data_IF_541381374853
#
_entry.id   IF_541381374853
#
_cell.length_a   1.000
_cell.length_b   1.000
_cell.length_c   1.000
_cell.angle_alpha   90.00
_cell.angle_beta   90.00
_cell.angle_gamma   90.00
#
_symmetry.space_group_name_H-M   'P 1'
#
loop_
_entity.id
_entity.type
_entity.pdbx_description
1 polymer ?
#
# COMPACT_ATOMS: atom_id res chain seq x y z
N UNK A 1 -34.42 -15.61 0.72
CA UNK A 1 -34.01 -14.99 1.77
C UNK A 1 -32.67 -14.64 1.80
N UNK A 2 -32.77 -13.30 1.24
CA UNK A 2 -31.91 -12.19 0.90
C UNK A 2 -31.33 -11.68 2.34
N UNK A 3 -30.20 -12.01 3.06
CA UNK A 3 -29.14 -11.80 3.83
C UNK A 3 -28.55 -10.52 3.37
N UNK A 4 -29.04 -9.44 3.20
CA UNK A 4 -28.59 -8.57 2.75
C UNK A 4 -28.18 -7.30 3.34
N UNK A 5 -26.86 -8.36 4.48
CA UNK A 5 -26.07 -7.84 5.70
C UNK A 5 -25.73 -6.28 4.98
N UNK A 6 -26.23 -5.34 5.31
CA UNK A 6 -25.61 -3.56 5.59
C UNK A 6 -24.52 -3.67 6.19
N UNK A 7 -23.11 -3.45 5.21
CA UNK A 7 -21.86 -3.07 5.05
C UNK A 7 -21.93 -1.85 6.41
N UNK A 8 -22.67 -0.84 5.64
CA UNK A 8 -22.52 0.67 5.97
C UNK A 8 -22.28 1.15 7.59
N UNK A 9 -22.45 -0.03 8.80
CA UNK A 9 -22.14 -0.23 9.83
C UNK A 9 -20.97 -0.96 10.39
N UNK A 10 -20.07 -1.74 9.46
CA UNK A 10 -19.20 -2.60 9.94
C UNK A 10 -18.19 -1.67 9.99
N UNK A 11 -17.39 -2.21 11.09
CA UNK A 11 -15.59 -2.12 11.10
C UNK A 11 -15.24 -3.31 11.01
N UNK A 12 -13.94 -3.51 10.27
CA UNK A 12 -12.81 -4.48 9.80
C UNK A 12 -11.89 -4.32 10.31
N UNK A 13 -11.22 -5.10 11.33
CA UNK A 13 -9.80 -5.35 11.38
C UNK A 13 -8.98 -5.47 10.39
N UNK A 14 -8.57 -4.78 9.72
CA UNK A 14 -7.22 -4.82 8.30
C UNK A 14 -5.85 -4.80 8.77
N UNK A 15 -4.91 -5.59 7.94
CA UNK A 15 -3.38 -5.05 7.79
C UNK A 15 -3.56 -3.25 6.50
N UNK A 16 -2.46 -2.69 7.57
CA UNK A 16 -2.45 -1.78 6.18
C UNK A 16 -1.37 -2.75 5.06
N UNK A 17 -1.80 -2.34 3.39
CA UNK A 17 -1.27 -2.69 2.56
C UNK A 17 0.53 -2.32 2.26
N UNK A 18 0.64 -1.23 2.86
CA UNK A 18 1.90 -0.35 2.74
C UNK A 18 2.85 -1.01 4.10
N UNK A 19 2.24 -0.36 5.23
CA UNK A 19 2.91 -0.64 6.72
C UNK A 19 3.03 -2.53 7.26
N UNK A 20 1.84 -2.53 6.91
CA UNK A 20 1.57 -4.40 7.57
C UNK A 20 1.01 -4.10 9.15
N UNK A 21 0.73 -2.85 9.82
CA UNK A 21 0.32 -2.65 10.93
C UNK A 21 -1.57 -2.79 10.53
N UNK A 22 -2.04 -3.29 12.01
CA UNK A 22 -3.56 -3.49 12.22
C UNK A 22 -4.10 -2.76 12.07
N UNK A 23 -5.37 -1.78 11.49
CA UNK A 23 -6.38 -0.82 11.81
C UNK A 23 -7.51 -1.20 11.87
N UNK A 24 -8.24 -0.13 12.23
CA UNK A 24 -10.03 -0.95 12.20
C UNK A 24 -10.24 0.09 10.98
N UNK A 25 -10.77 -0.76 9.78
CA UNK A 25 -11.62 0.41 8.66
C UNK A 25 -13.04 0.07 8.94
N UNK A 26 -13.06 1.28 8.75
CA UNK A 26 -14.77 1.61 8.16
C UNK A 26 -14.98 1.56 6.80
N UNK A 27 -16.31 1.08 6.39
CA UNK A 27 -16.17 0.81 4.95
C UNK A 27 -16.33 2.21 4.40
N UNK A 28 -15.88 2.56 3.44
CA UNK A 28 -16.10 3.57 2.71
C UNK A 28 -16.88 3.22 1.26
N UNK A 29 -18.68 3.96 1.67
CA UNK A 29 -19.76 4.14 0.60
C UNK A 29 -19.63 4.50 -0.24
N UNK A 30 -18.74 5.54 -0.50
CA UNK A 30 -18.24 5.97 -1.82
C UNK A 30 -17.18 5.09 -2.84
N UNK A 31 -16.96 4.35 -2.32
CA UNK A 31 -15.81 2.88 -3.10
C UNK A 31 -16.46 1.49 -2.91
N UNK A 32 -17.37 1.83 -1.97
CA UNK A 32 -18.12 0.37 -2.06
C UNK A 32 -16.87 -0.81 -1.39
N UNK A 33 -16.36 -0.34 -0.77
CA UNK A 33 -15.11 -1.53 -0.27
C UNK A 33 -14.28 -0.48 1.14
N UNK A 34 -13.61 -1.30 1.56
CA UNK A 34 -12.87 -1.07 3.36
C UNK A 34 -11.57 -0.85 2.59
N UNK A 35 -11.57 0.41 2.90
CA UNK A 35 -9.67 0.93 3.25
C UNK A 35 -8.74 0.18 3.56
N UNK A 36 -7.95 -0.47 2.62
CA UNK A 36 -6.71 -1.17 3.51
C UNK A 36 -5.50 -0.82 3.32
N UNK A 37 -5.10 0.86 3.30
CA UNK A 37 -4.77 1.59 4.04
C UNK A 37 -4.62 2.99 5.02
N UNK A 38 -3.97 3.61 5.80
CA UNK A 38 -4.55 4.09 6.71
C UNK A 38 -4.79 5.37 5.85
N UNK A 39 -6.43 5.60 5.95
CA UNK A 39 -6.45 7.12 5.69
C UNK A 39 -6.48 8.09 6.65
N UNK A 40 -6.34 9.60 6.05
CA UNK A 40 -5.34 10.40 6.59
C UNK A 40 -6.00 10.75 8.18
N UNK A 41 -5.05 9.47 9.27
CA UNK A 41 -5.66 9.40 10.49
C UNK A 41 -4.76 11.63 11.64
N UNK A 42 -6.50 11.91 11.39
CA UNK A 42 -6.34 13.16 12.26
C UNK A 42 -5.15 13.15 13.41
N UNK A 43 -4.32 14.08 13.31
CA UNK A 43 -3.27 14.25 14.46
C UNK A 43 -2.24 13.41 14.62
N UNK A 44 -2.00 12.31 13.94
CA UNK A 44 -0.74 11.62 13.97
C UNK A 44 0.30 11.95 12.42
N UNK A 45 1.54 12.49 12.84
CA UNK A 45 2.17 12.90 11.32
C UNK A 45 2.93 11.91 10.70
N UNK A 46 2.96 10.52 11.40
CA UNK A 46 3.95 9.49 10.61
C UNK A 46 3.37 8.76 9.90
N UNK A 47 2.21 8.30 9.02
CA UNK A 47 1.41 7.46 8.24
C UNK A 47 1.40 8.39 6.90
N UNK A 48 2.32 8.41 5.90
CA UNK A 48 2.22 8.63 4.61
C UNK A 48 2.05 7.54 3.85
N UNK A 49 1.08 6.42 4.76
CA UNK A 49 0.56 5.55 3.74
C UNK A 49 -0.37 5.40 2.08
N UNK A 50 -1.47 6.34 2.57
CA UNK A 50 -1.85 7.09 1.66
C UNK A 50 -1.17 7.27 0.53
N UNK A 51 -0.31 8.58 0.78
CA UNK A 51 0.84 8.71 -0.35
C UNK A 51 1.69 7.51 -1.20
N UNK A 52 2.17 6.72 -0.25
CA UNK A 52 3.09 5.34 -0.84
C UNK A 52 1.87 4.57 -1.82
N UNK A 53 0.53 4.04 -1.41
CA UNK A 53 -0.31 3.74 -1.98
C UNK A 53 -0.83 4.21 -3.32
N UNK A 54 -1.12 5.42 -3.41
CA UNK A 54 -1.19 6.12 -4.99
C UNK A 54 0.33 6.31 -5.42
N UNK A 55 1.38 6.36 -4.76
CA UNK A 55 2.71 6.44 -5.53
C UNK A 55 3.31 5.28 -6.21
N UNK A 56 2.58 4.26 -5.69
CA UNK A 56 2.63 2.71 -6.19
C UNK A 56 1.84 2.49 -7.52
N UNK A 57 0.48 3.41 -6.71
CA UNK A 57 -0.54 2.56 -8.21
C UNK A 57 -0.40 3.47 -9.00
N UNK A 58 0.45 4.75 -9.57
CA UNK A 58 0.98 5.51 -10.31
C UNK A 58 1.94 4.75 -11.19
N UNK A 59 2.96 4.56 -10.67
CA UNK A 59 4.04 3.66 -10.89
C UNK A 59 3.75 2.38 -11.45
N UNK A 60 2.52 1.71 -11.22
CA UNK A 60 1.75 0.67 -11.99
C UNK A 60 1.11 0.89 -13.36
N UNK A 61 0.49 2.31 -13.18
CA UNK A 61 -0.32 2.77 -14.57
C UNK A 61 0.71 2.97 -15.59
N UNK A 62 2.15 3.34 -15.27
CA UNK A 62 3.08 3.33 -15.95
C UNK A 62 3.86 2.22 -16.38
N UNK A 63 3.93 1.46 -15.53
CA UNK A 63 4.22 0.15 -16.24
C UNK A 63 3.20 -0.42 -17.10
N UNK A 64 1.86 -0.38 -16.91
CA UNK A 64 0.84 -0.88 -17.51
C UNK A 64 0.54 -0.56 -19.20
N UNK A 65 0.46 1.22 -18.48
CA UNK A 65 1.10 1.74 -20.00
C UNK A 65 2.18 1.43 -21.29
N UNK A 66 3.33 1.26 -20.06
CA UNK A 66 4.59 1.10 -20.80
C UNK A 66 4.71 -0.12 -21.88
N UNK A 67 4.14 -1.09 -21.18
CA UNK A 67 3.93 -2.89 -21.35
C UNK A 67 2.85 -3.13 -22.78
N UNK A 68 1.92 -1.54 -23.14
CA UNK A 68 1.07 -1.89 -24.39
C UNK A 68 0.47 -2.74 -24.34
N UNK A 69 0.05 -4.07 -23.27
CA UNK A 69 -0.91 -5.03 -23.47
C UNK A 69 -1.36 -5.12 -21.85
N UNK A 70 -2.18 -5.53 -21.56
CA UNK A 70 -2.53 -6.42 -20.20
C UNK A 70 -1.67 -7.69 -19.52
N UNK A 71 -1.25 -7.78 -18.40
CA UNK A 71 0.08 -8.01 -17.64
C UNK A 71 -0.22 -8.98 -16.92
N UNK A 72 -0.36 -9.92 -16.95
CA UNK A 72 0.20 -11.42 -15.34
C UNK A 72 0.14 -10.81 -14.30
N UNK A 73 -0.63 -11.10 -12.90
CA UNK A 73 -0.33 -10.33 -12.07
C UNK A 73 0.71 -11.08 -11.03
N UNK A 74 0.86 -12.44 -11.56
CA UNK A 74 2.50 -12.98 -11.39
C UNK A 74 3.61 -11.65 -11.47
N UNK A 75 3.49 -11.59 -12.44
CA UNK A 75 4.41 -11.27 -13.68
C UNK A 75 4.77 -9.06 -12.64
N UNK A 76 3.60 -8.83 -11.98
CA UNK A 76 3.39 -7.48 -11.50
C UNK A 76 3.93 -7.94 -10.06
N UNK A 77 3.59 -8.65 -9.04
CA UNK A 77 4.07 -8.47 -7.78
C UNK A 77 5.41 -9.25 -7.63
N UNK A 78 6.09 -9.85 -8.79
CA UNK A 78 7.73 -10.85 -9.37
C UNK A 78 8.62 -9.60 -9.39
N UNK A 79 8.01 -8.73 -10.83
CA UNK A 79 8.77 -7.76 -11.59
C UNK A 79 8.92 -6.52 -11.20
N UNK A 80 7.18 -6.25 -11.12
CA UNK A 80 7.45 -4.64 -10.94
C UNK A 80 8.34 -4.39 -9.15
N UNK A 81 9.19 -2.89 -9.50
CA UNK A 81 9.91 -2.93 -8.64
C UNK A 81 9.38 -2.12 -7.51
N UNK A 82 8.46 -2.58 -6.79
CA UNK A 82 7.71 -1.66 -5.51
C UNK A 82 8.37 -0.45 -4.71
N UNK A 83 9.70 -0.48 -4.63
CA UNK A 83 10.14 0.51 -3.91
C UNK A 83 10.39 0.04 -2.61
N UNK A 84 10.11 -0.87 -2.31
CA UNK A 84 9.64 -1.13 -0.65
C UNK A 84 8.57 -0.42 -0.36
N UNK A 85 7.75 0.21 -1.17
CA UNK A 85 6.70 1.18 -0.50
C UNK A 85 5.07 0.28 -0.14
N UNK A 86 5.25 -0.91 -0.63
CA UNK A 86 4.11 -1.46 -0.18
C UNK A 86 4.50 -3.40 0.19
N UNK A 87 4.20 -3.13 1.35
CA UNK A 87 4.38 -4.77 2.02
C UNK A 87 3.67 -5.81 1.68
N UNK A 88 2.01 -5.37 1.35
CA UNK A 88 0.97 -6.59 1.06
C UNK A 88 0.40 -6.80 -0.60
N UNK A 89 1.71 -6.29 -1.37
CA UNK A 89 1.54 -6.53 -2.70
C UNK A 89 0.55 -6.53 -3.35
N UNK A 90 -0.08 -8.06 -3.10
CA UNK A 90 -1.24 -9.09 -3.41
C UNK A 90 -2.36 -8.63 -2.80
N UNK A 91 -2.27 -8.11 -1.91
CA UNK A 91 -3.90 -7.46 -1.09
C UNK A 91 -3.88 -6.00 -2.04
N UNK A 92 -2.98 -5.15 -1.48
CA UNK A 92 -3.23 -4.12 -2.46
C UNK A 92 -3.65 -4.27 -4.04
N UNK A 93 -3.43 -5.26 -5.14
CA UNK A 93 -3.83 -5.67 -6.67
C UNK A 93 -5.21 -5.96 -6.61
N UNK A 94 -5.44 -6.74 -5.19
CA UNK A 94 -6.99 -7.56 -5.13
C UNK A 94 -8.30 -6.30 -4.96
N UNK A 95 -7.27 -5.07 -3.50
CA UNK A 95 -7.77 -4.08 -3.66
C UNK A 95 -8.44 -2.71 -4.58
N UNK A 96 -7.60 -2.23 -5.59
CA UNK A 96 -7.81 -1.63 -6.77
C UNK A 96 -8.35 -2.76 -7.57
N UNK A 97 -8.83 -4.08 -7.82
CA UNK A 97 -9.45 -4.70 -8.82
C UNK A 97 -10.98 -4.52 -7.98
N UNK A 98 -11.45 -4.38 -6.60
CA UNK A 98 -12.38 -4.57 -6.42
C UNK A 98 -12.64 -2.66 -5.77
N UNK A 99 -11.73 -2.23 -5.79
CA UNK A 99 -12.49 -0.84 -6.09
C UNK A 99 -12.74 0.06 -7.54
N UNK A 100 -12.39 -0.74 -8.34
CA UNK A 100 -12.73 -0.74 -10.06
C UNK A 100 -11.08 0.12 -10.79
N UNK A 101 -9.94 0.28 -10.03
CA UNK A 101 -9.18 0.70 -10.11
C UNK A 101 -7.73 0.25 -11.06
N UNK A 102 -8.40 -1.28 -11.33
CA UNK A 102 -7.84 -1.93 -12.19
C UNK A 102 -8.76 -2.95 -12.76
N UNK A 103 -8.53 -3.18 -14.20
CA UNK A 103 -9.56 -4.59 -14.47
C UNK A 103 -8.98 -5.33 -14.64
N UNK A 104 -9.21 -6.28 -15.26
CA UNK A 104 -8.96 -7.63 -15.83
C UNK A 104 -9.02 -8.30 -17.19
N UNK A 105 -8.43 -8.34 -18.05
CA UNK A 105 -8.84 -9.25 -19.17
C UNK A 105 -9.32 -10.41 -19.50
N UNK A 106 -10.20 -11.18 -20.58
CA UNK A 106 -10.13 -12.46 -20.37
C UNK A 106 -9.43 -13.77 -20.29
N UNK A 107 -8.33 -13.24 -20.19
CA UNK A 107 -7.09 -13.79 -19.95
C UNK A 107 -6.75 -13.42 -18.06
N UNK A 108 -7.43 -13.21 -17.15
CA UNK A 108 -7.11 -12.48 -15.93
C UNK A 108 -6.14 -11.68 -16.27
N UNK A 109 -5.49 -10.94 -17.09
CA UNK A 109 -4.08 -10.20 -16.73
C UNK A 109 -5.05 -8.68 -16.99
N UNK A 110 -4.08 -7.87 -15.73
CA UNK A 110 -4.22 -6.82 -15.11
C UNK A 110 -4.26 -5.97 -16.34
N UNK A 111 -5.06 -4.57 -16.45
CA UNK A 111 -5.09 -3.47 -17.41
C UNK A 111 -5.34 -2.15 -16.69
N UNK A 112 -5.63 -0.94 -17.49
CA UNK A 112 -5.88 0.39 -16.74
C UNK A 112 -7.14 0.05 -17.33
N UNK A 113 -8.34 0.38 -16.40
CA UNK A 113 -9.47 0.75 -16.31
C UNK A 113 -9.94 1.85 -17.81
N UNK A 114 -10.62 1.56 -18.95
CA UNK A 114 -11.12 2.84 -19.87
C UNK A 114 -11.26 4.44 -19.22
N UNK A 115 -11.77 4.28 -18.02
CA UNK A 115 -12.06 5.59 -17.50
C UNK A 115 -10.71 6.35 -17.22
N UNK A 116 -10.11 5.29 -16.24
CA UNK A 116 -9.17 5.62 -15.77
C UNK A 116 -7.58 5.75 -16.81
N UNK A 117 -7.82 5.60 -17.93
CA UNK A 117 -6.44 5.53 -19.12
C UNK A 117 -6.44 6.72 -19.78
N UNK A 118 -7.93 7.65 -19.49
CA UNK A 118 -7.39 8.89 -20.52
C UNK A 118 -7.19 10.09 -19.28
N UNK A 119 -7.63 9.97 -17.98
CA UNK A 119 -6.87 10.38 -16.85
C UNK A 119 -5.71 10.40 -16.43
N UNK A 120 -5.00 9.13 -16.97
CA UNK A 120 -3.62 8.46 -16.98
C UNK A 120 -2.80 9.46 -17.78
N UNK A 121 -3.34 9.55 -19.64
CA UNK A 121 -2.45 10.04 -20.21
C UNK A 121 -2.43 11.23 -19.84
N UNK A 122 -3.32 12.22 -19.51
CA UNK A 122 -3.14 13.74 -18.96
C UNK A 122 -2.21 13.95 -17.77
N UNK A 123 -2.62 13.32 -16.63
CA UNK A 123 -1.17 13.02 -15.70
C UNK A 123 0.34 13.26 -16.59
N UNK A 124 0.51 12.18 -17.79
CA UNK A 124 2.08 11.96 -18.33
C UNK A 124 2.22 13.13 -18.77
N UNK A 125 1.08 13.56 -19.56
CA UNK A 125 1.47 14.80 -20.29
C UNK A 125 1.68 16.25 -19.87
N UNK A 126 1.23 15.95 -18.13
CA UNK A 126 1.23 17.47 -17.16
C UNK A 126 2.43 17.42 -16.42
N UNK A 127 2.70 16.27 -16.17
CA UNK A 127 3.94 16.13 -15.16
C UNK A 127 4.84 15.18 -15.44
N UNK A 128 6.41 15.67 -15.17
CA UNK A 128 7.42 15.18 -15.48
C UNK A 128 7.67 14.09 -14.03
N UNK A 129 7.20 12.71 -13.81
CA UNK A 129 6.79 12.15 -13.15
C UNK A 129 8.88 11.55 -12.78
N UNK A 130 9.34 12.33 -13.27
CA UNK A 130 10.90 11.93 -12.95
C UNK A 130 11.27 12.67 -11.42
N UNK A 131 10.52 14.55 -11.61
CA UNK A 131 10.91 15.39 -10.28
C UNK A 131 10.08 14.97 -9.04
N UNK A 132 10.36 14.76 -7.84
CA UNK A 132 9.51 14.74 -6.79
C UNK A 132 8.36 15.90 -6.18
N UNK A 133 8.36 16.75 -6.66
CA UNK A 133 7.48 17.95 -6.62
C UNK A 133 6.29 17.54 -7.60
N UNK A 134 6.72 17.36 -9.27
CA UNK A 134 5.69 16.80 -9.70
C UNK A 134 4.93 15.57 -9.83
N UNK A 135 5.90 14.78 -9.20
CA UNK A 135 5.23 13.29 -8.44
C UNK A 135 4.32 13.60 -7.18
N UNK A 136 4.50 14.01 -6.60
CA UNK A 136 3.46 14.53 -5.31
C UNK A 136 2.22 15.15 -5.71
N UNK A 137 2.77 16.17 -6.71
CA UNK A 137 1.40 16.83 -7.87
C UNK A 137 0.18 16.03 -8.80
N UNK A 138 1.19 15.03 -9.09
CA UNK A 138 0.01 13.86 -9.53
C UNK A 138 0.02 13.02 -9.04
N UNK A 139 -0.02 12.57 -8.14
CA UNK A 139 -0.37 11.77 -7.02
C UNK A 139 -1.67 12.58 -6.40
N UNK A 140 -1.64 13.66 -6.24
CA UNK A 140 -2.78 14.41 -5.25
C UNK A 140 -4.10 14.79 -7.26
N UNK A 141 -3.57 14.98 -7.72
CA UNK A 141 -4.49 14.79 -9.10
C UNK A 141 -5.20 13.52 -9.49
N UNK A 142 -4.19 12.38 -8.93
CA UNK A 142 -4.84 10.92 -9.27
C UNK A 142 -5.82 10.68 -8.76
N UNK A 143 -5.42 10.89 -7.47
CA UNK A 143 -6.58 10.63 -5.84
C UNK A 143 -7.95 11.83 -6.30
N UNK A 144 -7.53 12.76 -6.72
CA UNK A 144 -9.13 13.59 -6.85
C UNK A 144 -9.87 12.85 -8.19
N UNK A 145 -9.12 12.27 -9.65
CA UNK A 145 -9.69 11.93 -9.90
C UNK A 145 -10.29 11.09 -10.15
N UNK A 146 -9.82 9.88 -9.61
CA UNK A 146 -9.99 8.71 -8.98
C UNK A 146 -11.77 9.09 -8.40
N UNK A 147 -11.86 9.78 -7.45
CA UNK A 147 -12.81 10.18 -6.56
C UNK A 147 -13.95 10.47 -7.57
N UNK A 148 -13.41 11.36 -8.38
CA UNK A 148 -14.68 11.82 -9.19
C UNK A 148 -15.02 10.75 -10.66
N UNK A 149 -14.55 9.66 -10.60
CA UNK A 149 -14.74 8.84 -11.10
C UNK A 149 -15.52 7.62 -10.83
N UNK A 150 -15.72 7.40 -9.65
CA UNK A 150 -16.54 6.53 -9.08
C UNK A 150 -17.58 5.94 -9.25
N UNK A 151 -18.21 6.41 -9.76
CA UNK A 151 -19.73 5.62 -10.59
C UNK A 151 -19.29 5.33 -11.94
N UNK A 152 -18.46 5.45 -12.95
CA UNK A 152 -18.02 4.99 -14.25
C UNK A 152 -17.11 3.73 -13.85
N UNK A 153 -16.30 3.63 -12.61
CA UNK A 153 -15.19 2.44 -12.29
C UNK A 153 -16.32 0.89 -11.93
N UNK A 154 -15.79 -0.08 -12.71
CA UNK A 154 -16.44 -1.46 -12.55
C UNK A 154 -15.42 -2.30 -11.55
N UNK A 155 -16.25 -2.50 -10.64
CA UNK A 155 -15.37 -3.51 -9.47
C UNK A 155 -15.34 -4.86 -10.11
N UNK A 156 -14.42 -5.68 -10.07
CA UNK A 156 -13.94 -6.53 -10.57
C UNK A 156 -14.81 -7.45 -9.12
N UNK A 157 -15.54 -8.77 -9.46
CA UNK A 157 -16.29 -9.16 -8.51
C UNK A 157 -15.68 -10.06 -7.55
N UNK A 158 -15.79 -10.54 -6.50
CA UNK A 158 -14.46 -11.09 -5.58
C UNK A 158 -14.90 -12.81 -5.96
N UNK A 159 -15.45 -13.33 -6.51
CA UNK A 159 -15.19 -14.75 -6.99
C UNK A 159 -14.51 -14.73 -8.23
N UNK A 160 -14.18 -13.47 -8.80
CA UNK A 160 -13.23 -13.35 -10.16
C UNK A 160 -11.76 -13.62 -9.56
N UNK A 161 -11.75 -12.90 -8.42
CA UNK A 161 -10.57 -12.50 -7.79
C UNK A 161 -9.20 -14.09 -7.01
N UNK A 162 -9.65 -14.92 -7.20
CA UNK A 162 -9.27 -16.31 -6.66
C UNK A 162 -7.85 -16.45 -6.50
N UNK A 163 -6.85 -15.81 -7.34
CA UNK A 163 -5.75 -15.80 -7.03
C UNK A 163 -4.80 -14.90 -6.34
N UNK A 164 -5.36 -13.82 -6.17
CA UNK A 164 -5.16 -12.59 -5.81
C UNK A 164 -4.78 -12.19 -3.43
N UNK A 165 -5.67 -13.55 -3.70
CA UNK A 165 -5.46 -13.32 -1.69
C UNK A 165 -4.15 -14.73 -1.63
N UNK A 166 -3.47 -13.34 -0.65
CA UNK A 166 -2.15 -14.87 -0.41
C UNK A 166 -2.83 -16.09 0.83
N UNK A 167 -2.81 -17.21 0.59
CA UNK A 167 -2.65 -18.12 1.58
C UNK A 167 -1.79 -17.59 2.65
N UNK A 168 -2.75 -18.17 3.79
CA UNK A 168 -2.28 -18.05 4.93
C UNK A 168 -0.63 -17.84 5.55
N UNK A 169 -0.15 -19.38 4.83
CA UNK A 169 1.22 -19.57 4.74
C UNK A 169 2.17 -19.03 3.99
N UNK A 170 1.87 -17.92 2.80
CA UNK A 170 2.80 -16.73 2.14
C UNK A 170 2.84 -15.53 2.99
N UNK A 171 2.00 -15.31 3.52
CA UNK A 171 1.98 -14.28 4.71
C UNK A 171 2.96 -13.80 5.94
N UNK A 172 3.11 -15.56 5.98
CA UNK A 172 4.26 -15.39 7.16
C UNK A 172 5.40 -15.32 6.98
N UNK A 173 6.02 -16.12 5.87
CA UNK A 173 7.27 -16.00 4.80
C UNK A 173 7.54 -14.58 4.55
N UNK A 174 6.61 -13.79 4.35
CA UNK A 174 6.96 -12.32 4.08
C UNK A 174 7.23 -11.60 5.16
N UNK A 175 6.51 -12.10 6.55
CA UNK A 175 6.49 -11.50 7.66
C UNK A 175 8.09 -11.38 8.23
N UNK A 176 8.70 -12.92 8.25
CA UNK A 176 9.91 -13.35 8.80
C UNK A 176 10.87 -12.67 8.34
N UNK A 177 11.43 -12.46 6.66
CA UNK A 177 11.78 -11.39 6.00
C UNK A 177 12.29 -10.16 5.60
N UNK A 178 11.35 -9.50 6.09
CA UNK A 178 11.49 -8.33 6.39
C UNK A 178 11.36 -8.17 7.97
N UNK A 179 10.99 -8.36 8.84
CA UNK A 179 11.41 -8.07 9.86
C UNK A 179 12.83 -8.39 10.61
N UNK A 180 13.32 -9.50 9.38
CA UNK A 180 14.73 -9.57 9.31
C UNK A 180 16.01 -8.44 9.63
N UNK A 181 15.35 -7.56 8.09
CA UNK A 181 15.88 -5.74 7.91
C UNK A 181 15.41 -5.31 8.27
N UNK A 182 13.90 -4.80 9.48
CA UNK A 182 13.85 -4.02 9.90
C UNK A 182 14.21 -3.94 11.60
N UNK A 183 15.38 -4.79 12.17
CA UNK A 183 15.80 -5.06 13.42
C UNK A 183 16.28 -3.69 13.48
N UNK A 184 15.88 -2.82 14.52
CA UNK A 184 16.41 -1.84 15.25
C UNK A 184 17.86 -2.34 15.74
N UNK A 185 19.26 -1.71 15.30
CA UNK A 185 20.34 -0.98 16.04
C UNK A 185 20.00 -1.12 18.07
N UNK A 186 19.02 -2.61 18.11
CA UNK A 186 18.77 -2.49 19.38
C UNK A 186 20.10 -2.69 20.53
N UNK A 187 21.17 -1.92 20.34
CA UNK A 187 21.68 -2.30 21.84
C UNK A 187 21.00 -2.35 23.10
N UNK A 188 21.73 -3.85 22.97
CA UNK A 188 20.53 -4.54 24.49
C UNK A 188 20.98 -3.66 25.87
N UNK A 189 19.71 -4.37 26.80
CA UNK A 189 19.92 -3.83 27.64
C UNK A 189 20.59 -4.93 28.60
N UNK A 190 21.84 -4.39 29.15
CA UNK A 190 22.67 -5.44 29.35
C UNK A 190 23.13 -4.80 31.10
N UNK A 191 22.59 -5.38 31.96
CA UNK A 191 23.06 -5.23 33.73
C UNK A 191 23.84 -4.66 34.22
N UNK A 192 24.52 -3.85 35.10
CA UNK A 192 25.48 -3.77 35.66
C UNK A 192 26.57 -4.65 36.34
N UNK A 193 27.44 -4.87 35.78
CA UNK A 193 28.75 -4.75 36.97
C UNK A 193 29.62 -3.60 37.02
N UNK A 194 29.73 -3.21 38.52
CA UNK A 194 30.85 -2.81 38.98
C UNK A 194 32.01 -3.38 39.27
N UNK A 195 33.39 -2.48 39.19
CA UNK A 195 34.41 -2.76 39.36
C UNK A 195 35.42 -3.25 38.11
N UNK A 196 36.33 -2.58 37.95
CA UNK A 196 37.81 -2.50 38.00
C UNK A 196 38.71 -1.02 37.78
N UNK A 197 38.27 -0.73 38.65
CA UNK A 197 39.89 0.61 38.98
C UNK A 197 40.20 1.46 37.89
N UNK A 198 40.43 2.81 38.10
CA UNK A 198 41.35 3.81 37.35
C UNK A 198 41.45 5.11 37.41
N UNK A 199 40.44 5.86 38.75
CA UNK A 199 40.09 7.19 38.81
C UNK A 199 41.73 7.55 40.03
N UNK A 200 42.34 8.46 39.42
CA UNK A 200 43.13 9.02 39.96
C UNK A 200 43.03 9.92 41.50
N UNK A 201 43.98 9.60 42.23
CA UNK A 201 43.89 10.26 43.71
C UNK A 201 43.96 11.85 43.28
N UNK A 202 43.32 12.03 43.84
CA UNK A 202 43.32 14.13 43.68
C UNK A 202 42.91 14.46 45.06
N UNK A 203 43.58 14.92 46.02
CA UNK A 203 43.66 15.92 47.31
C UNK A 203 42.84 15.97 47.80
N UNK A 204 42.43 16.31 49.36
CA UNK A 204 41.75 17.13 50.26
C UNK A 204 42.64 17.04 51.58
N UNK A 205 43.62 17.72 51.64
CA UNK A 205 44.20 17.80 53.06
C UNK A 205 42.94 18.59 53.85
N UNK A 206 42.79 18.78 54.75
CA UNK A 206 42.18 19.51 55.63
C UNK A 206 42.18 18.40 56.99
#
# INVERSE_FOLDING_TARGET
>A
MDSSISLKNRRMHVKCVVCGMGFNAEFDESLNTFPVHHPNMMGKKEFQCEFFFYKALLRLYSFLHRAGSSVPMEIIVRNFNWEDEVYLRKTMIAWCLTAGYLSIDSLRRLTIPPPIKDIWKEIYAMYSLGDPENRAKAIDYLKAALRCLIKELEPVPAGELLDAHPSKSSIDKETENLKAKMKPNSLGPGMATADITGARTRDKRS
#
